data_IF_568474398441
#
_entry.id   IF_568474398441
#
_cell.length_a   1.000
_cell.length_b   1.000
_cell.length_c   1.000
_cell.angle_alpha   90.00
_cell.angle_beta   90.00
_cell.angle_gamma   90.00
#
_symmetry.space_group_name_H-M   'P 1'
#
loop_
_entity.id
_entity.type
_entity.pdbx_description
1 polymer ?
#
# COMPACT_ATOMS: atom_id res chain seq x y z
N UNK A 1 18.01 -13.15 3.30
CA UNK A 1 18.04 -12.05 2.57
C UNK A 1 17.56 -10.59 2.95
N UNK A 2 18.58 -10.00 2.99
CA UNK A 2 18.81 -8.31 3.24
C UNK A 2 17.86 -7.33 2.82
N UNK A 3 17.31 -6.67 3.10
CA UNK A 3 16.72 -5.43 2.19
C UNK A 3 17.07 -4.72 1.69
N UNK A 4 17.71 -4.02 0.29
CA UNK A 4 18.22 -3.09 -0.15
C UNK A 4 17.46 -2.16 -1.03
N UNK A 5 15.89 -2.14 -0.68
CA UNK A 5 14.89 -1.97 -1.75
C UNK A 5 15.20 -0.48 -1.99
N UNK A 6 15.33 0.34 -0.66
CA UNK A 6 14.88 1.79 -0.80
C UNK A 6 16.02 2.87 -0.20
N UNK A 7 16.87 3.55 -0.01
CA UNK A 7 18.01 4.38 -0.15
C UNK A 7 18.07 3.87 1.38
N UNK A 8 17.25 3.94 2.45
CA UNK A 8 17.88 3.64 3.43
C UNK A 8 18.88 2.51 3.61
N UNK A 9 18.36 1.22 2.73
CA UNK A 9 19.36 -0.09 3.01
C UNK A 9 19.88 -0.27 4.57
N UNK A 10 18.64 -0.50 5.09
CA UNK A 10 18.47 -1.03 6.09
C UNK A 10 18.95 -2.15 6.40
N UNK A 11 19.36 -3.11 5.27
CA UNK A 11 19.38 -4.14 5.66
C UNK A 11 19.02 -5.50 6.65
N UNK A 12 17.30 -5.41 6.88
CA UNK A 12 16.56 -6.10 7.36
C UNK A 12 16.08 -7.59 6.82
N UNK A 13 16.52 -8.22 7.33
CA UNK A 13 16.32 -9.61 7.26
C UNK A 13 14.91 -10.20 7.99
N UNK A 14 13.67 -9.52 6.46
CA UNK A 14 11.96 -9.60 7.23
C UNK A 14 12.03 -10.78 7.07
N UNK A 15 12.37 -11.92 6.25
CA UNK A 15 12.17 -13.66 6.51
C UNK A 15 12.52 -14.30 7.85
N UNK A 16 13.19 -13.33 8.64
CA UNK A 16 13.60 -13.82 9.70
C UNK A 16 13.00 -13.31 10.92
N UNK A 17 12.12 -11.94 10.39
CA UNK A 17 11.06 -11.45 11.61
C UNK A 17 11.72 -10.28 11.82
N UNK A 18 13.05 -9.78 11.37
CA UNK A 18 13.62 -8.14 11.79
C UNK A 18 13.24 -7.32 10.53
N UNK A 19 12.76 -5.87 11.39
CA UNK A 19 11.98 -5.17 10.33
C UNK A 19 13.10 -3.74 10.41
N UNK A 20 13.42 -3.20 9.66
CA UNK A 20 13.70 -1.95 9.30
C UNK A 20 13.68 -0.68 9.60
N UNK A 21 13.94 0.31 9.00
CA UNK A 21 13.57 1.93 8.95
C UNK A 21 11.66 1.85 8.59
N UNK A 22 11.53 1.13 7.80
CA UNK A 22 10.12 1.50 7.47
C UNK A 22 9.06 0.41 8.35
N UNK A 23 9.32 -0.22 9.13
CA UNK A 23 8.57 -1.38 10.15
C UNK A 23 7.64 -2.26 9.05
N UNK A 24 8.33 -2.25 7.80
CA UNK A 24 7.31 -3.22 6.96
C UNK A 24 8.04 -4.55 6.74
N UNK A 25 7.45 -5.72 7.17
CA UNK A 25 7.42 -6.86 7.11
C UNK A 25 7.53 -7.35 6.09
N UNK A 26 7.24 -9.16 5.73
CA UNK A 26 7.68 -9.86 4.66
C UNK A 26 6.58 -9.69 3.98
N UNK A 27 5.10 -9.67 4.35
CA UNK A 27 4.17 -9.38 3.21
C UNK A 27 3.86 -7.65 3.48
N UNK A 28 3.14 -7.58 2.39
CA UNK A 28 2.43 -6.02 1.98
C UNK A 28 1.35 -5.91 3.07
N UNK A 29 1.20 -4.90 4.10
CA UNK A 29 -0.09 -4.59 4.68
C UNK A 29 -0.80 -3.38 4.18
N UNK A 30 -2.24 -3.51 3.75
CA UNK A 30 -3.00 -2.97 3.20
C UNK A 30 -3.81 -2.38 4.61
N UNK A 31 -3.82 -1.11 4.48
CA UNK A 31 -5.00 -0.54 5.22
C UNK A 31 -6.17 -0.67 4.99
N UNK A 32 -6.53 0.00 3.66
CA UNK A 32 -7.92 -0.03 2.64
C UNK A 32 -7.70 -0.31 1.48
N UNK A 33 -8.84 -0.36 0.67
CA UNK A 33 -9.17 -0.31 -0.78
C UNK A 33 -10.49 0.27 -0.87
N UNK A 34 -10.87 0.48 -2.32
CA UNK A 34 -12.09 0.80 -2.95
C UNK A 34 -11.70 1.88 -3.64
N UNK A 35 -12.89 1.84 -4.46
CA UNK A 35 -13.14 2.83 -5.57
C UNK A 35 -12.93 4.37 -5.13
N UNK A 36 -12.80 5.18 -5.90
CA UNK A 36 -11.72 6.41 -4.97
C UNK A 36 -12.48 7.69 -6.87
N UNK A 37 -13.03 8.61 -6.30
CA UNK A 37 -13.46 9.58 -7.05
C UNK A 37 -12.93 10.69 -6.63
N UNK A 38 -12.02 11.21 -6.01
CA UNK A 38 -11.21 12.30 -5.49
C UNK A 38 -10.54 12.83 -6.53
N UNK A 39 -9.72 12.12 -7.11
CA UNK A 39 -8.30 12.34 -7.72
C UNK A 39 -8.46 13.21 -9.08
N UNK A 40 -7.96 13.96 -9.75
CA UNK A 40 -8.22 14.39 -10.98
C UNK A 40 -8.70 14.02 -12.01
N UNK A 41 -9.24 14.27 -12.97
CA UNK A 41 -10.42 13.53 -14.32
C UNK A 41 -8.91 12.91 -15.13
N UNK A 42 -8.22 13.16 -15.30
CA UNK A 42 -6.70 12.80 -16.20
C UNK A 42 -6.89 11.34 -15.34
N UNK A 43 -6.66 11.72 -13.84
CA UNK A 43 -6.49 9.89 -13.01
C UNK A 43 -7.85 9.07 -12.97
N UNK A 44 -8.55 9.37 -12.25
CA UNK A 44 -10.02 8.95 -11.45
C UNK A 44 -10.77 8.65 -12.91
N UNK A 45 -10.77 9.13 -14.28
CA UNK A 45 -11.73 9.56 -15.36
C UNK A 45 -13.59 9.49 -14.34
N UNK A 46 -14.31 8.53 -15.57
CA UNK A 46 -15.73 8.93 -15.23
C UNK A 46 -15.99 7.47 -14.05
N UNK A 47 -15.31 6.29 -14.72
CA UNK A 47 -15.22 5.12 -13.82
C UNK A 47 -14.50 5.39 -12.29
N UNK A 48 -14.04 6.43 -11.86
CA UNK A 48 -13.31 6.01 -10.72
C UNK A 48 -11.82 5.24 -10.54
N UNK A 49 -11.00 5.46 -9.70
CA UNK A 49 -9.93 5.26 -9.39
C UNK A 49 -10.19 3.58 -8.69
N UNK A 50 -9.24 2.84 -8.58
CA UNK A 50 -9.57 1.58 -7.31
C UNK A 50 -7.90 2.14 -6.51
N UNK A 51 -8.15 2.67 -5.79
CA UNK A 51 -7.23 2.92 -5.00
C UNK A 51 -6.80 2.06 -3.66
N UNK A 52 -5.66 1.80 -3.47
CA UNK A 52 -5.20 0.29 -2.41
C UNK A 52 -4.47 1.29 -1.81
N UNK A 53 -4.48 1.39 -0.18
CA UNK A 53 -4.06 2.23 0.68
C UNK A 53 -2.60 1.15 1.20
N UNK A 54 -1.39 1.34 1.02
CA UNK A 54 -0.80 0.34 1.79
C UNK A 54 -0.17 1.04 2.69
N UNK A 55 0.22 0.19 4.31
CA UNK A 55 0.51 0.68 5.27
C UNK A 55 1.71 0.67 5.06
N UNK A 56 2.89 1.45 5.91
CA UNK A 56 4.57 1.89 5.98
C UNK A 56 4.56 2.43 5.23
N UNK A 57 5.83 3.41 5.70
CA UNK A 57 6.79 4.20 4.85
C UNK A 57 8.19 4.25 4.58
N UNK A 58 8.82 4.72 3.69
CA UNK A 58 9.97 4.44 3.86
C UNK A 58 10.77 6.34 4.60
N UNK A 59 9.69 7.12 4.35
CA UNK A 59 9.80 8.82 5.15
C UNK A 59 9.24 9.00 6.08
N UNK A 60 8.32 8.97 6.48
CA UNK A 60 7.73 8.82 8.17
C UNK A 60 7.75 10.37 8.42
N UNK A 61 7.25 11.34 7.38
CA UNK A 61 7.06 12.70 7.61
C UNK A 61 6.30 13.36 8.41
N UNK A 62 6.63 14.03 9.64
CA UNK A 62 5.91 14.48 10.49
C UNK A 62 4.43 14.92 10.37
N UNK A 63 5.03 15.63 9.22
CA UNK A 63 2.85 16.59 8.98
C UNK A 63 2.43 15.94 7.74
N UNK A 64 2.51 13.97 7.67
CA UNK A 64 2.08 13.23 6.83
C UNK A 64 0.57 13.16 7.07
N UNK A 65 -0.28 13.78 6.51
CA UNK A 65 -1.71 13.28 6.35
C UNK A 65 -2.24 12.14 6.41
N UNK A 66 -1.71 11.12 5.87
CA UNK A 66 -1.54 9.97 5.66
C UNK A 66 -1.48 8.57 6.96
N UNK A 67 -0.67 9.57 8.31
CA UNK A 67 0.39 9.04 9.34
C UNK A 67 -0.98 7.65 9.80
N UNK A 68 -1.88 7.39 9.91
CA UNK A 68 -2.47 6.23 10.38
C UNK A 68 -2.02 4.63 9.42
N UNK A 69 -1.75 5.03 8.08
CA UNK A 69 -1.38 3.88 7.90
C UNK A 69 0.02 4.00 7.46
N UNK A 70 0.42 5.30 6.90
CA UNK A 70 1.76 5.14 6.14
C UNK A 70 2.59 5.07 7.49
N UNK A 71 2.98 5.49 8.37
CA UNK A 71 4.11 5.04 9.71
C UNK A 71 3.69 4.67 10.95
N UNK A 72 2.44 4.63 11.12
CA UNK A 72 1.62 4.08 12.22
C UNK A 72 1.39 3.00 11.61
N UNK A 73 1.24 2.02 11.07
CA UNK A 73 1.15 0.79 10.60
C UNK A 73 -0.11 0.16 10.57
N UNK A 74 -1.39 0.55 10.30
CA UNK A 74 -2.46 0.29 10.49
C UNK A 74 -3.16 -0.45 9.42
N UNK A 75 -3.71 -1.26 9.54
CA UNK A 75 -4.38 -2.10 8.49
C UNK A 75 -3.72 -3.91 8.63
N UNK A 76 -3.78 -4.74 7.77
CA UNK A 76 -3.39 -6.19 8.43
C UNK A 76 -2.72 -6.27 6.79
N UNK A 77 -1.71 -7.31 7.17
CA UNK A 77 -1.19 -8.28 6.35
C UNK A 77 -1.91 -9.35 5.08
N UNK A 78 -1.58 -8.69 3.70
CA UNK A 78 -2.06 -9.76 2.90
C UNK A 78 -1.26 -10.36 1.98
N UNK A 79 -2.07 -11.67 1.64
CA UNK A 79 -0.40 -12.71 0.85
C UNK A 79 -0.78 -12.00 -0.79
N UNK A 80 0.02 -12.31 -1.72
CA UNK A 80 -0.03 -11.92 -2.80
C UNK A 80 -0.90 -12.21 -3.59
N UNK A 81 -2.03 -13.58 -2.79
CA UNK A 81 -3.24 -13.98 -3.81
C UNK A 81 -4.03 -13.04 -3.37
N UNK A 82 -4.34 -12.99 -2.14
CA UNK A 82 -5.50 -11.55 -1.33
C UNK A 82 -4.98 -10.71 -2.30
N UNK A 83 -4.16 -10.15 -2.07
CA UNK A 83 -3.90 -8.80 -2.90
C UNK A 83 -4.34 -9.02 -4.37
N UNK A 84 -4.02 -9.45 -5.16
CA UNK A 84 -4.55 -10.08 -6.56
C UNK A 84 -6.28 -9.97 -6.48
N UNK A 85 -6.42 -10.45 -5.49
CA UNK A 85 -8.01 -10.79 -5.20
C UNK A 85 -8.63 -8.81 -5.65
N UNK A 86 -7.64 -8.25 -4.53
CA UNK A 86 -8.17 -7.14 -3.86
C UNK A 86 -8.08 -6.41 -5.30
N UNK A 87 -7.49 -6.77 -6.26
CA UNK A 87 -7.23 -5.56 -7.91
C UNK A 87 -8.47 -6.80 -8.42
N UNK A 88 -8.55 -7.66 -8.83
CA UNK A 88 -9.86 -8.32 -9.53
C UNK A 88 -10.85 -7.73 -9.22
N UNK A 89 -11.38 -7.68 -8.10
CA UNK A 89 -12.59 -7.28 -7.32
C UNK A 89 -12.80 -6.21 -7.77
N UNK A 90 -12.30 -4.69 -7.24
CA UNK A 90 -11.91 -3.64 -8.20
C UNK A 90 -12.33 -3.65 -9.39
N UNK A 91 -12.03 -4.25 -9.90
CA UNK A 91 -12.26 -4.70 -11.53
C UNK A 91 -13.39 -4.86 -12.20
N UNK A 92 -13.55 -5.87 -11.55
CA UNK A 92 -15.10 -6.96 -11.50
C UNK A 92 -16.13 -6.29 -10.98
N UNK A 93 -15.91 -5.54 -9.88
CA UNK A 93 -17.32 -5.71 -9.00
C UNK A 93 -17.49 -4.35 -8.67
N UNK A 94 -16.79 -2.98 -9.06
CA UNK A 94 -16.71 -1.98 -8.73
C UNK A 94 -16.27 -1.13 -10.56
N UNK A 95 -16.12 -1.93 -11.05
CA UNK A 95 -15.91 -1.50 -12.50
C UNK A 95 -14.69 -0.31 -12.60
N UNK A 96 -13.88 0.01 -11.66
CA UNK A 96 -12.66 0.94 -11.91
C UNK A 96 -12.17 1.12 -12.93
N UNK A 97 -11.59 2.11 -13.42
CA UNK A 97 -11.14 2.21 -15.20
C UNK A 97 -9.54 1.82 -14.62
N UNK A 98 -8.99 2.43 -13.78
CA UNK A 98 -7.82 1.81 -13.52
C UNK A 98 -7.31 1.91 -11.75
N UNK A 99 -6.19 1.56 -11.55
CA UNK A 99 -5.70 1.00 -10.43
C UNK A 99 -4.77 2.37 -9.81
N UNK A 100 -5.02 3.17 -8.49
CA UNK A 100 -3.88 4.03 -7.68
C UNK A 100 -3.50 3.50 -6.50
N UNK A 101 -2.32 3.14 -6.55
CA UNK A 101 -1.19 2.80 -5.11
C UNK A 101 -0.80 3.99 -4.08
#
# INVERSE_FOLDING_TARGET
>A
MVCELCPHRCRADRGNGRLGFCQAGILPRVFRWGPHFGEEPPICGEAGSGAVFFSRCTMKCLYCQNSPWSWKGGGTDKTVAELARIFRDLAVRDRVGNWNL
#
